data_IF_281334609063
#
_entry.id   IF_281334609063
#
_cell.length_a   1.000
_cell.length_b   1.000
_cell.length_c   1.000
_cell.angle_alpha   90.00
_cell.angle_beta   90.00
_cell.angle_gamma   90.00
#
_symmetry.space_group_name_H-M   'P 1'
#
loop_
_entity.id
_entity.type
_entity.pdbx_description
1 polymer ?
#
# COMPACT_ATOMS: atom_id res chain seq x y z
N UNK A 1 8.40 -18.97 12.70
CA UNK A 1 8.34 -17.70 12.18
C UNK A 1 8.20 -16.03 13.22
N UNK A 2 8.83 -15.66 12.50
CA UNK A 2 8.88 -14.35 13.58
C UNK A 2 7.84 -13.21 12.88
N UNK A 3 7.76 -11.95 13.71
CA UNK A 3 5.93 -11.12 13.31
C UNK A 3 6.59 -10.74 12.26
N UNK A 4 8.03 -10.67 11.62
CA UNK A 4 8.61 -9.78 10.43
C UNK A 4 8.21 -10.75 9.30
N UNK A 5 7.05 -11.87 9.26
CA UNK A 5 6.97 -12.22 7.87
C UNK A 5 5.51 -11.87 7.65
N UNK A 6 5.15 -11.48 6.13
CA UNK A 6 4.20 -10.52 5.50
C UNK A 6 3.49 -11.90 4.80
N UNK A 7 2.34 -12.40 5.58
CA UNK A 7 1.97 -13.81 5.55
C UNK A 7 0.74 -13.12 4.28
N UNK A 8 1.13 -14.51 3.64
CA UNK A 8 0.06 -14.38 2.32
C UNK A 8 -1.05 -13.87 2.17
N UNK A 9 -1.97 -14.43 3.21
CA UNK A 9 -3.36 -13.94 3.18
C UNK A 9 -3.22 -12.27 3.28
N UNK A 10 -2.47 -11.75 3.73
CA UNK A 10 -2.49 -10.03 3.84
C UNK A 10 -2.03 -9.27 2.23
N UNK A 11 -2.05 -10.35 1.18
CA UNK A 11 -1.28 -10.06 -0.32
C UNK A 11 -2.94 -9.92 -1.28
N UNK A 12 -2.82 -9.13 -1.97
CA UNK A 12 -3.50 -9.11 -3.09
C UNK A 12 -2.29 -9.82 -4.30
N UNK A 13 -3.39 -10.65 -4.58
CA UNK A 13 -2.45 -11.85 -5.69
C UNK A 13 -3.22 -11.58 -6.96
N UNK A 14 -4.71 -11.48 -7.31
CA UNK A 14 -5.25 -11.42 -8.11
C UNK A 14 -5.45 -10.60 -9.02
N UNK A 15 -5.38 -10.73 -10.79
CA UNK A 15 -5.98 -9.17 -11.41
C UNK A 15 -7.05 -8.30 -10.94
N UNK A 16 -8.62 -9.27 -10.64
CA UNK A 16 -9.54 -9.03 -10.56
C UNK A 16 -10.01 -8.42 -9.14
N UNK A 17 -8.69 -8.76 -8.17
CA UNK A 17 -8.93 -8.01 -6.92
C UNK A 17 -8.42 -6.73 -7.26
N UNK A 18 -7.49 -6.26 -7.44
CA UNK A 18 -6.74 -4.91 -8.11
C UNK A 18 -7.85 -3.88 -8.66
N UNK A 19 -8.00 -4.83 -9.84
CA UNK A 19 -9.71 -3.83 -10.53
C UNK A 19 -11.15 -3.37 -9.63
N UNK A 20 -11.13 -4.21 -8.73
CA UNK A 20 -12.48 -3.75 -7.81
C UNK A 20 -11.65 -2.34 -6.97
N UNK A 21 -10.47 -2.94 -6.88
CA UNK A 21 -10.07 -1.70 -5.70
C UNK A 21 -9.80 -0.73 -6.57
N UNK A 22 -9.10 -0.67 -7.50
CA UNK A 22 -9.13 0.61 -8.60
C UNK A 22 -10.63 1.08 -8.83
N UNK A 23 -11.52 0.53 -8.77
CA UNK A 23 -13.07 1.02 -9.23
C UNK A 23 -13.87 1.26 -8.30
N UNK A 24 -13.52 0.86 -7.26
CA UNK A 24 -14.39 1.19 -6.08
C UNK A 24 -13.78 1.55 -4.55
N UNK A 25 -12.14 1.87 -5.08
CA UNK A 25 -11.54 2.43 -3.39
C UNK A 25 -11.55 3.73 -3.43
N UNK A 26 -11.26 4.55 -2.24
CA UNK A 26 -11.27 5.99 -2.07
C UNK A 26 -9.43 5.71 -2.39
N UNK A 27 -9.66 7.16 -2.49
CA UNK A 27 -8.45 7.20 -2.92
C UNK A 27 -7.42 8.28 -2.37
N UNK A 28 -6.27 8.05 -1.36
CA UNK A 28 -6.00 9.54 -1.60
C UNK A 28 -4.34 9.00 -2.24
N UNK A 29 -3.96 10.55 -2.68
CA UNK A 29 -2.25 10.59 -3.00
C UNK A 29 -1.72 11.97 -2.21
N UNK A 30 -0.39 11.33 -2.53
CA UNK A 30 0.41 12.48 -2.51
C UNK A 30 1.88 13.05 -3.32
N UNK A 31 2.74 13.17 -3.49
CA UNK A 31 4.13 13.03 -4.03
C UNK A 31 4.77 11.94 -4.17
N UNK A 32 4.69 10.85 -3.36
CA UNK A 32 5.08 9.44 -3.88
C UNK A 32 4.45 8.89 -4.31
N UNK A 33 2.69 8.54 -3.69
CA UNK A 33 1.99 7.55 -4.01
C UNK A 33 1.11 8.16 -3.75
N UNK A 34 0.32 6.83 -5.00
CA UNK A 34 -1.40 6.97 -4.74
C UNK A 34 -1.89 5.34 -3.91
N UNK A 35 -2.99 5.94 -3.26
CA UNK A 35 -3.30 4.59 -2.32
C UNK A 35 -4.67 4.58 -2.77
N UNK A 36 -5.09 3.76 -2.60
CA UNK A 36 -6.53 3.58 -2.80
C UNK A 36 -6.67 2.44 -1.84
N UNK A 37 -8.21 2.21 -1.25
CA UNK A 37 -8.66 1.48 -0.46
C UNK A 37 -10.03 1.36 -0.87
N UNK A 38 -10.70 -0.31 -0.38
CA UNK A 38 -12.02 -0.51 -0.47
C UNK A 38 -12.03 -1.01 0.65
N UNK A 39 -13.61 -1.61 1.16
CA UNK A 39 -14.01 -2.55 1.77
C UNK A 39 -13.63 -3.80 1.55
N UNK A 40 -12.87 -4.51 2.46
CA UNK A 40 -12.11 -6.13 2.14
C UNK A 40 -13.23 -6.99 3.37
N UNK A 41 -12.29 -8.21 2.74
CA UNK A 41 -13.36 -9.29 3.82
C UNK A 41 -12.80 -9.55 5.02
N UNK A 42 -13.11 -10.87 5.38
CA UNK A 42 -12.81 -10.83 7.21
C UNK A 42 -11.34 -11.15 7.58
N UNK A 43 -10.42 -11.55 6.69
CA UNK A 43 -8.99 -11.66 7.05
C UNK A 43 -8.50 -10.57 7.08
N UNK A 44 -8.82 -8.97 7.51
CA UNK A 44 -7.95 -7.55 7.93
C UNK A 44 -7.66 -7.31 6.76
N UNK A 45 -6.30 -6.49 6.74
CA UNK A 45 -6.17 -5.59 5.59
C UNK A 45 -5.04 -6.28 5.06
N UNK A 46 -5.56 -6.31 3.35
CA UNK A 46 -4.62 -6.74 2.78
C UNK A 46 -3.93 -5.84 1.82
N UNK A 47 -2.64 -6.26 1.14
CA UNK A 47 -1.53 -5.37 0.30
C UNK A 47 -1.90 -5.11 -1.25
N UNK A 48 -2.29 -4.65 -2.04
CA UNK A 48 -1.45 -4.92 -3.42
C UNK A 48 -0.49 -3.64 -3.34
N UNK A 49 0.65 -3.82 -4.26
CA UNK A 49 1.46 -3.17 -4.17
C UNK A 49 2.09 -2.88 -6.19
N UNK A 50 1.94 -1.48 -7.01
CA UNK A 50 2.99 -1.66 -8.02
C UNK A 50 3.33 -0.39 -8.24
N UNK A 51 4.55 -1.15 -8.37
CA UNK A 51 5.71 0.24 -8.97
C UNK A 51 6.10 -0.28 -10.47
N UNK A 52 5.23 0.79 -11.21
CA UNK A 52 5.65 0.62 -12.85
C UNK A 52 7.16 0.96 -13.24
N UNK A 53 7.61 0.36 -14.57
CA UNK A 53 8.60 0.82 -14.80
C UNK A 53 8.97 2.29 -15.06
N UNK A 54 7.94 2.85 -15.62
CA UNK A 54 7.18 4.18 -16.57
C UNK A 54 7.69 5.29 -15.16
N UNK A 55 7.51 4.71 -14.36
CA UNK A 55 7.78 5.55 -12.82
C UNK A 55 9.11 5.13 -12.23
N UNK A 56 9.82 4.35 -11.91
CA UNK A 56 10.68 3.62 -11.58
C UNK A 56 11.37 2.87 -12.33
N UNK A 57 12.32 3.20 -13.05
CA UNK A 57 12.83 2.29 -14.14
C UNK A 57 14.04 0.96 -13.60
N UNK A 58 14.76 1.32 -12.61
CA UNK A 58 15.67 0.47 -11.99
C UNK A 58 14.77 -0.81 -11.54
N UNK A 59 15.33 -1.64 -11.43
CA UNK A 59 14.86 -3.07 -10.62
C UNK A 59 15.15 -3.04 -9.17
N UNK A 60 16.48 -2.34 -8.83
CA UNK A 60 16.84 -2.52 -7.24
C UNK A 60 15.92 -1.02 -6.88
N UNK A 61 15.68 0.06 -7.70
CA UNK A 61 14.56 1.18 -7.11
C UNK A 61 13.61 0.55 -6.17
N UNK A 62 12.57 -0.12 -7.34
CA UNK A 62 11.37 -0.71 -7.73
C UNK A 62 11.42 -1.98 -6.65
N UNK A 63 12.49 -2.46 -5.60
CA UNK A 63 12.46 -3.86 -4.93
C UNK A 63 13.08 -2.56 -3.21
N UNK A 64 13.27 -1.29 -3.54
CA UNK A 64 13.63 -0.56 -2.22
C UNK A 64 11.87 0.03 -2.13
N UNK A 65 11.70 -0.08 -3.02
CA UNK A 65 10.38 0.75 -2.72
C UNK A 65 9.07 -0.08 -2.18
N UNK A 66 8.94 -1.38 -2.85
CA UNK A 66 8.05 -2.23 -2.35
C UNK A 66 8.49 -2.75 -1.30
N UNK A 67 9.66 -2.62 -0.58
CA UNK A 67 10.42 -3.12 0.91
C UNK A 67 9.83 -2.09 1.91
N UNK A 68 9.74 -0.54 1.49
CA UNK A 68 9.50 0.14 1.83
C UNK A 68 8.03 -0.05 2.75
N UNK A 69 6.90 -0.45 1.38
CA UNK A 69 5.72 0.18 1.74
C UNK A 69 5.09 -1.14 2.54
N UNK A 70 5.74 -2.55 1.81
CA UNK A 70 5.29 -3.49 3.09
C UNK A 70 5.81 -3.87 4.39
N UNK A 71 7.00 -3.22 4.59
CA UNK A 71 7.41 -2.99 5.87
C UNK A 71 6.15 -2.07 6.77
N UNK A 72 5.91 -0.77 6.36
CA UNK A 72 4.81 0.09 6.83
C UNK A 72 3.84 -0.32 7.03
N UNK A 73 3.26 -1.45 5.92
CA UNK A 73 1.62 -1.79 5.87
C UNK A 73 1.95 -2.97 7.30
N UNK A 74 3.04 -3.84 7.57
CA UNK A 74 3.25 -4.82 8.31
C UNK A 74 3.13 -4.18 9.77
N UNK A 75 3.46 -2.73 10.02
CA UNK A 75 3.83 -2.71 11.03
C UNK A 75 2.23 -2.26 11.81
N UNK A 76 1.66 -1.58 10.55
CA UNK A 76 -0.01 -0.73 10.88
C UNK A 76 -0.80 -1.32 10.37
N UNK A 77 -0.58 -2.84 10.33
CA UNK A 77 -1.94 -3.42 9.77
C UNK A 77 -2.79 -4.07 10.78
N UNK A 78 -2.58 -3.78 12.10
CA UNK A 78 -3.33 -4.03 12.72
C UNK A 78 -4.62 -2.65 13.81
N UNK A 79 -3.60 -1.42 12.86
CA UNK A 79 -5.01 -0.36 12.68
C UNK A 79 -5.39 -0.23 12.04
N UNK A 80 -4.97 -0.93 10.75
CA UNK A 80 -6.06 -0.78 9.43
C UNK A 80 -7.32 -1.72 9.72
N UNK A 81 -8.61 -0.85 9.02
CA UNK A 81 -9.78 -1.92 9.12
C UNK A 81 -9.55 -2.66 7.95
N UNK A 82 -10.42 -4.11 8.71
CA UNK A 82 -10.39 -4.61 7.46
C UNK A 82 -10.43 -4.16 5.79
N UNK A 83 -9.42 -4.04 4.70
CA UNK A 83 -9.30 -3.28 3.71
C UNK A 83 -8.76 -3.99 2.41
N UNK A 84 -9.11 -3.87 1.70
CA UNK A 84 -8.11 -3.96 0.94
C UNK A 84 -7.58 -2.89 -0.29
N UNK A 85 -6.21 -3.08 -0.03
CA UNK A 85 -5.68 -1.44 -0.43
C UNK A 85 -4.20 -1.91 -1.80
N UNK A 86 -4.23 -0.76 -2.19
CA UNK A 86 -3.50 -0.96 -3.59
C UNK A 86 -2.47 0.46 -3.36
N UNK A 87 -1.57 0.62 -3.22
CA UNK A 87 -0.43 1.27 -3.50
C UNK A 87 0.52 1.51 -4.57
N UNK A 88 -0.07 2.53 -5.12
CA UNK A 88 0.97 2.38 -6.43
C UNK A 88 2.39 3.69 -6.03
N UNK A 89 3.26 3.49 -6.78
CA UNK A 89 4.37 4.22 -6.28
C UNK A 89 4.30 5.57 -7.37
N UNK A 90 4.68 6.69 -7.30
CA UNK A 90 4.72 7.85 -8.33
C UNK A 90 6.36 7.77 -8.54
N UNK A 91 6.82 8.31 -9.71
CA UNK A 91 8.13 8.77 -10.13
C UNK A 91 9.37 9.15 -8.77
N UNK A 92 8.53 10.41 -8.34
CA UNK A 92 8.88 11.10 -6.94
C UNK A 92 9.54 9.84 -5.70
N UNK A 93 8.68 9.15 -5.68
CA UNK A 93 9.18 7.97 -4.83
C UNK A 93 10.35 7.44 -5.07
N UNK A 94 11.25 7.40 -6.18
CA UNK A 94 12.35 6.79 -6.62
C UNK A 94 13.65 7.70 -6.22
N UNK A 95 13.44 9.42 -5.41
CA UNK A 95 14.19 10.02 -5.16
C UNK A 95 14.02 10.59 -4.23
N UNK A 96 13.01 9.73 -3.42
CA UNK A 96 13.03 10.22 -1.90
C UNK A 96 13.74 9.14 -1.14
N UNK A 97 14.32 9.70 0.19
CA UNK A 97 15.02 8.80 1.40
C UNK A 97 13.80 7.69 1.91
N UNK A 98 14.31 6.47 2.22
CA UNK A 98 13.37 5.48 3.08
C UNK A 98 12.38 6.33 4.49
N UNK A 99 13.24 7.36 5.13
CA UNK A 99 12.43 7.87 5.71
C UNK A 99 11.49 8.67 5.57
N UNK A 100 11.61 9.41 4.22
CA UNK A 100 10.15 10.14 3.36
C UNK A 100 9.50 9.27 2.86
N UNK A 101 9.65 8.09 2.76
CA UNK A 101 8.78 7.03 1.96
C UNK A 101 7.99 6.64 3.02
N UNK A 102 8.54 6.69 4.59
CA UNK A 102 7.89 6.15 5.44
C UNK A 102 6.98 6.65 6.03
N UNK A 103 7.11 8.06 6.34
CA UNK A 103 6.44 9.66 6.33
C UNK A 103 4.97 9.58 5.91
N UNK A 104 5.01 9.67 3.90
CA UNK A 104 4.11 9.30 3.44
C UNK A 104 3.62 8.20 3.35
N UNK A 105 4.01 7.32 3.83
CA UNK A 105 2.90 6.03 3.85
C UNK A 105 1.99 5.85 5.42
N UNK A 106 3.17 6.60 6.36
CA UNK A 106 1.90 6.84 7.28
C UNK A 106 1.08 7.15 7.62
N UNK A 107 1.52 8.85 6.69
CA UNK A 107 -0.21 9.69 6.18
C UNK A 107 -1.01 9.18 5.41
N UNK A 108 -0.98 8.24 4.16
CA UNK A 108 -1.65 7.41 3.94
C UNK A 108 -2.75 6.16 4.62
N UNK A 109 -1.57 5.94 5.21
CA UNK A 109 -2.35 4.76 6.40
C UNK A 109 -3.56 5.56 7.54
N UNK A 110 -3.26 6.40 7.59
CA UNK A 110 -3.95 7.24 8.40
C UNK A 110 -5.58 8.16 7.66
N UNK A 111 -5.25 8.44 6.50
CA UNK A 111 -6.26 8.70 5.63
C UNK A 111 -7.23 6.94 5.31
N UNK A 112 -6.90 6.00 5.28
CA UNK A 112 -7.15 4.71 4.75
C UNK A 112 -8.29 4.70 6.27
N UNK A 113 -7.66 4.88 6.91
CA UNK A 113 -8.30 4.32 8.38
C UNK A 113 -9.81 5.72 8.77
N UNK A 114 -9.27 6.73 8.04
CA UNK A 114 -10.53 7.82 8.40
C UNK A 114 -11.42 7.56 7.15
N UNK A 115 -10.89 7.67 6.26
CA UNK A 115 -12.47 7.21 5.10
C UNK A 115 -12.76 5.78 5.46
N UNK A 116 -11.97 4.87 5.83
CA UNK A 116 -12.92 3.76 6.22
C UNK A 116 -13.89 3.60 7.39
N UNK A 117 -13.27 4.20 8.19
CA UNK A 117 -14.01 4.62 9.63
C UNK A 117 -15.44 4.66 9.21
N UNK A 118 -15.48 5.54 8.15
CA UNK A 118 -17.41 6.01 8.13
C UNK A 118 -17.87 5.48 7.26
N UNK A 119 -17.77 4.40 6.70
CA UNK A 119 -18.35 3.42 5.59
C UNK A 119 -19.18 2.23 6.20
#
# INVERSE_FOLDING_TARGET
>A
MGPASFPRAARLCLPTEFSRVFQNGARSSDACFVVLACKGGAGGARLGITVARKAVAGAAGRTRIKRAVRESFRLNRERLPATDIVVQARSAAAKRLNAELRASLDWHWQEVIKRCKDS
#
